data_IF_673538033051
#
_entry.id   IF_673538033051
#
_cell.length_a   1.000
_cell.length_b   1.000
_cell.length_c   1.000
_cell.angle_alpha   90.00
_cell.angle_beta   90.00
_cell.angle_gamma   90.00
#
_symmetry.space_group_name_H-M   'P 1'
#
loop_
_entity.id
_entity.type
_entity.pdbx_description
1 polymer ?
#
# COMPACT_ATOMS: atom_id res chain seq x y z
N UNK A 1 6.66 18.41 -16.25
CA UNK A 1 7.99 17.86 -14.97
C UNK A 1 6.89 17.15 -13.69
N UNK A 2 7.34 16.19 -14.06
CA UNK A 2 7.10 15.05 -12.69
C UNK A 2 7.22 15.31 -11.17
N UNK A 3 6.78 15.45 -10.37
CA UNK A 3 7.06 15.85 -8.72
C UNK A 3 6.86 14.54 -8.15
N UNK A 4 7.57 14.34 -7.12
CA UNK A 4 7.45 13.17 -6.15
C UNK A 4 6.61 14.05 -4.97
N UNK A 5 5.64 13.49 -4.66
CA UNK A 5 4.40 13.54 -3.64
C UNK A 5 4.85 12.75 -2.64
N UNK A 6 5.11 13.05 -1.03
CA UNK A 6 5.16 12.40 0.49
C UNK A 6 3.86 12.62 1.01
N UNK A 7 3.31 11.45 1.50
CA UNK A 7 2.27 11.26 2.06
C UNK A 7 2.03 10.87 3.36
N UNK A 8 1.23 10.45 4.50
CA UNK A 8 1.42 9.70 5.68
C UNK A 8 -0.55 9.22 5.49
N UNK A 9 -0.47 7.91 5.58
CA UNK A 9 -1.72 7.40 5.72
C UNK A 9 -2.31 6.28 7.00
N UNK A 10 -3.11 5.44 6.48
CA UNK A 10 -3.35 4.39 7.55
C UNK A 10 -4.08 3.16 7.00
N UNK A 11 -2.97 1.82 7.18
CA UNK A 11 -2.86 0.56 6.34
C UNK A 11 -4.64 0.15 6.66
N UNK A 12 -5.85 0.40 6.06
CA UNK A 12 -6.88 -0.41 6.12
C UNK A 12 -7.19 -2.13 5.54
N UNK A 13 -6.44 -2.16 4.88
CA UNK A 13 -6.30 -3.95 3.92
C UNK A 13 -5.45 -4.29 3.97
N UNK A 14 -4.83 -5.49 4.08
CA UNK A 14 -3.87 -6.23 4.01
C UNK A 14 -3.78 -7.71 3.41
N UNK A 15 -4.84 -7.94 3.18
CA UNK A 15 -5.27 -9.15 2.38
C UNK A 15 -4.94 -9.15 0.99
N UNK A 16 -3.86 -9.17 0.33
CA UNK A 16 -4.07 -8.97 -1.32
C UNK A 16 -4.09 -10.66 -1.92
N UNK A 17 -5.34 -10.58 -3.00
CA UNK A 17 -5.97 -11.58 -3.54
C UNK A 17 -4.64 -11.84 -4.75
N UNK A 18 -3.59 -10.73 -5.04
CA UNK A 18 -2.53 -11.38 -5.70
C UNK A 18 -0.65 -11.93 -4.67
N UNK A 19 -1.53 -11.85 -3.33
CA UNK A 19 0.01 -11.95 -2.70
C UNK A 19 1.15 -11.34 -2.93
N UNK A 20 0.92 -10.30 -3.74
CA UNK A 20 2.25 -8.99 -3.61
C UNK A 20 2.41 -8.26 -2.70
N UNK A 21 2.07 -8.79 -1.92
CA UNK A 21 1.93 -7.75 -0.33
C UNK A 21 1.90 -6.80 -0.10
N UNK A 22 0.78 -6.04 -1.55
CA UNK A 22 0.10 -4.70 -1.35
C UNK A 22 -1.04 -4.40 -0.53
N UNK A 23 -0.61 -3.37 0.03
CA UNK A 23 -1.86 -3.05 0.61
C UNK A 23 -2.52 -1.58 0.16
N UNK A 24 -4.08 -1.68 0.82
CA UNK A 24 -5.18 -0.22 0.65
C UNK A 24 -4.66 0.48 1.99
N UNK A 25 -4.18 1.51 1.70
CA UNK A 25 -3.93 3.14 2.51
C UNK A 25 -4.73 4.19 2.20
N UNK A 26 -5.53 4.55 3.18
CA UNK A 26 -5.86 6.04 3.13
C UNK A 26 -5.23 7.32 3.61
N UNK A 27 -5.17 7.64 2.59
CA UNK A 27 -3.91 8.72 3.09
C UNK A 27 -4.69 9.61 3.56
N UNK A 28 -3.94 10.66 4.34
CA UNK A 28 -4.49 12.06 5.38
C UNK A 28 -4.45 13.15 4.86
N UNK A 29 -5.35 13.88 4.39
CA UNK A 29 -5.67 14.84 3.30
C UNK A 29 -6.12 14.54 2.24
N UNK A 30 -5.81 14.03 1.22
CA UNK A 30 -6.22 13.22 0.03
C UNK A 30 -7.92 12.45 0.33
N UNK A 31 -7.92 11.65 1.25
CA UNK A 31 -9.05 10.63 1.06
C UNK A 31 -9.57 11.20 2.85
N UNK A 32 -11.07 11.17 1.98
CA UNK A 32 -11.83 11.37 3.41
C UNK A 32 -11.97 10.23 4.35
N UNK A 33 -11.81 10.55 5.50
CA UNK A 33 -12.25 9.24 6.94
C UNK A 33 -13.86 8.76 6.70
N UNK A 34 -14.89 9.86 6.15
CA UNK A 34 -16.02 8.87 5.80
C UNK A 34 -15.88 7.66 5.33
N UNK A 35 -16.24 6.49 5.67
CA UNK A 35 -16.21 5.26 4.78
C UNK A 35 -17.01 4.98 3.97
N UNK A 36 -18.29 5.68 4.12
CA UNK A 36 -19.61 4.95 3.34
C UNK A 36 -19.81 5.97 1.58
N UNK A 37 -18.47 7.04 2.16
CA UNK A 37 -18.22 7.76 0.52
C UNK A 37 -17.05 7.16 0.17
N UNK A 38 -16.15 6.81 0.79
CA UNK A 38 -14.86 6.06 -0.18
C UNK A 38 -14.75 4.99 1.45
N UNK A 39 -15.33 3.62 0.31
CA UNK A 39 -15.26 2.34 1.39
C UNK A 39 -14.03 1.62 1.13
N UNK A 40 -13.17 0.67 2.35
CA UNK A 40 -12.38 0.21 2.61
C UNK A 40 -11.59 -0.64 1.16
N UNK A 41 -12.97 -1.03 0.60
CA UNK A 41 -12.28 -1.62 -1.03
C UNK A 41 -12.03 -0.86 -2.06
N UNK A 42 -12.35 -0.14 -1.88
CA UNK A 42 -12.08 1.17 -3.18
C UNK A 42 -10.83 2.09 -2.95
N UNK A 43 -10.08 1.98 -2.00
CA UNK A 43 -8.99 2.82 -1.66
C UNK A 43 -8.08 1.75 -2.84
N UNK A 44 -6.98 2.44 -3.40
CA UNK A 44 -5.99 1.83 -4.81
C UNK A 44 -4.95 1.18 -3.50
N UNK A 45 -4.11 -0.08 -4.24
CA UNK A 45 -3.11 -0.57 -3.39
C UNK A 45 -2.08 -0.20 -3.70
N UNK A 46 -1.41 0.04 -3.05
CA UNK A 46 0.03 0.65 -2.94
C UNK A 46 0.63 -0.78 -2.29
N UNK A 47 2.07 -0.14 -2.75
CA UNK A 47 3.48 -1.18 -3.19
C UNK A 47 4.37 -0.99 -1.73
N UNK A 48 4.72 -1.57 -0.93
CA UNK A 48 5.86 -1.27 0.25
C UNK A 48 7.03 -1.82 -0.44
N UNK A 49 7.75 -0.87 -0.20
CA UNK A 49 9.89 -0.91 -0.29
C UNK A 49 9.91 -1.77 0.77
N UNK A 50 10.60 -3.49 0.03
CA UNK A 50 11.39 -4.59 1.18
C UNK A 50 12.60 -3.85 1.31
N UNK A 51 12.60 -3.80 2.27
CA UNK A 51 14.21 -3.80 3.09
C UNK A 51 15.50 -4.13 1.92
N UNK A 52 16.62 -3.75 2.12
CA UNK A 52 17.71 -3.69 1.00
C UNK A 52 18.24 -5.24 1.18
N UNK A 53 18.28 -5.65 2.23
CA UNK A 53 18.67 -6.94 2.37
C UNK A 53 17.67 -8.35 1.61
N UNK A 54 16.36 -7.90 1.75
CA UNK A 54 15.99 -8.78 0.57
C UNK A 54 15.95 -8.26 -1.08
N UNK A 55 15.81 -9.30 -1.52
CA UNK A 55 16.12 -9.66 -3.32
C UNK A 55 14.78 -9.48 -3.80
N UNK A 56 13.72 -10.07 -3.60
CA UNK A 56 12.50 -9.61 -4.23
C UNK A 56 12.26 -10.50 -5.53
N UNK A 57 13.04 -11.31 -6.06
CA UNK A 57 13.23 -12.04 -7.27
C UNK A 57 13.52 -13.26 -7.24
N UNK A 58 12.64 -13.93 -7.81
CA UNK A 58 12.74 -15.43 -8.21
C UNK A 58 12.75 -16.58 -6.94
N UNK A 59 11.82 -15.94 -6.08
CA UNK A 59 11.22 -16.49 -4.62
C UNK A 59 12.51 -16.47 -3.60
N UNK A 60 13.27 -15.69 -3.58
CA UNK A 60 14.53 -15.34 -3.19
C UNK A 60 14.06 -14.11 -2.23
N UNK A 61 14.41 -13.79 -0.75
CA UNK A 61 13.90 -12.50 -0.08
C UNK A 61 12.91 -12.76 1.15
N UNK A 62 12.75 -11.81 1.67
CA UNK A 62 11.33 -11.93 2.76
C UNK A 62 10.07 -11.95 2.25
N UNK A 63 9.41 -12.23 3.42
CA UNK A 63 7.66 -12.11 3.31
C UNK A 63 7.37 -10.51 2.79
N UNK A 64 6.75 -10.26 1.61
CA UNK A 64 6.50 -9.01 1.54
C UNK A 64 4.91 -8.46 2.68
N UNK A 65 5.11 -9.04 3.55
CA UNK A 65 4.49 -8.06 5.30
C UNK A 65 3.88 -9.82 5.80
#
# INVERSE_FOLDING_TARGET
MEQLIFWQGVVEHRIDPLMLGRCRVRVLGSHTDDKELIPTEDLPWAYPCQSITSAAMSGVGHTPM
#
